data_IF_821405568849
#
_entry.id   IF_821405568849
#
_cell.length_a   1.000
_cell.length_b   1.000
_cell.length_c   1.000
_cell.angle_alpha   90.00
_cell.angle_beta   90.00
_cell.angle_gamma   90.00
#
_symmetry.space_group_name_H-M   'P 1'
#
loop_
_entity.id
_entity.type
_entity.pdbx_description
1 polymer ?
#
# COMPACT_ATOMS: atom_id res chain seq x y z
N UNK A 1 7.31 43.07 -9.80
CA UNK A 1 6.46 42.17 -8.72
C UNK A 1 7.80 41.22 -8.51
N UNK A 2 8.60 40.65 -7.96
CA UNK A 2 9.29 39.97 -6.98
C UNK A 2 8.41 38.60 -7.02
N UNK A 3 8.67 37.54 -7.21
CA UNK A 3 8.24 36.39 -7.03
C UNK A 3 9.37 36.06 -5.47
N UNK A 4 8.29 35.64 -4.67
CA UNK A 4 8.48 35.40 -3.46
C UNK A 4 8.68 33.71 -3.17
N UNK A 5 10.54 33.66 -3.65
CA UNK A 5 10.27 32.31 -3.13
C UNK A 5 10.49 31.60 -2.16
N UNK A 6 8.65 31.19 -1.52
CA UNK A 6 8.88 30.24 -0.30
C UNK A 6 9.83 29.05 0.08
N UNK A 7 10.68 29.88 1.29
CA UNK A 7 11.38 28.00 1.19
C UNK A 7 10.60 27.12 1.95
N UNK A 8 10.20 25.96 1.18
CA UNK A 8 9.59 24.90 1.65
C UNK A 8 10.41 24.29 2.75
N UNK A 9 9.88 23.89 3.90
CA UNK A 9 11.06 23.45 5.03
C UNK A 9 10.72 21.76 4.61
N UNK A 10 11.91 20.81 5.10
CA UNK A 10 11.70 20.00 5.45
C UNK A 10 10.81 19.04 5.65
N UNK A 11 10.01 19.91 6.59
CA UNK A 11 9.28 19.18 7.28
C UNK A 11 8.26 19.13 6.79
N UNK A 12 7.58 19.79 5.84
CA UNK A 12 6.46 20.47 5.06
C UNK A 12 6.70 19.44 3.83
N UNK A 13 7.88 19.15 2.91
CA UNK A 13 8.27 17.84 1.99
C UNK A 13 7.64 16.23 2.53
N UNK A 14 8.34 16.42 4.22
CA UNK A 14 8.23 15.05 4.60
C UNK A 14 6.27 14.53 5.38
N UNK A 15 6.26 15.77 5.38
CA UNK A 15 4.33 15.01 5.98
C UNK A 15 4.27 14.80 4.60
N UNK A 16 4.30 15.77 3.25
CA UNK A 16 3.40 15.68 2.39
C UNK A 16 3.65 14.32 1.73
N UNK A 17 4.97 13.65 1.62
CA UNK A 17 5.00 12.24 1.16
C UNK A 17 4.16 11.12 2.53
N UNK A 18 4.30 11.90 3.58
CA UNK A 18 3.44 10.99 4.62
C UNK A 18 2.04 10.38 4.00
N UNK A 19 1.82 11.62 3.66
CA UNK A 19 0.31 12.10 3.49
C UNK A 19 0.14 10.79 2.36
N UNK A 20 0.95 11.10 1.32
CA UNK A 20 0.46 10.26 0.00
C UNK A 20 0.56 8.91 0.64
N UNK A 21 2.09 8.32 1.17
CA UNK A 21 1.91 7.22 1.48
C UNK A 21 0.87 6.82 2.17
N UNK A 22 0.40 7.54 3.09
CA UNK A 22 -0.52 7.11 4.07
C UNK A 22 -1.80 6.51 3.39
N UNK A 23 -2.51 7.55 2.16
CA UNK A 23 -3.58 7.24 0.98
C UNK A 23 -3.67 5.86 0.36
N UNK A 24 -2.25 5.44 0.33
CA UNK A 24 -1.93 4.74 -1.25
C UNK A 24 -2.06 3.46 0.00
N UNK A 25 -1.45 3.27 0.93
CA UNK A 25 -1.45 2.13 1.97
C UNK A 25 -3.18 2.06 2.15
N UNK A 26 -4.01 2.94 2.60
CA UNK A 26 -5.79 2.87 2.53
C UNK A 26 -6.14 2.37 1.35
N UNK A 27 -5.79 2.65 0.67
CA UNK A 27 -5.96 2.26 -1.26
C UNK A 27 -6.22 0.71 -1.55
N UNK A 28 -4.97 0.20 -1.09
CA UNK A 28 -4.09 -1.44 -1.52
C UNK A 28 -4.95 -1.81 -0.21
N UNK A 29 -4.79 -1.23 1.02
CA UNK A 29 -5.59 -2.45 1.95
C UNK A 29 -7.11 -2.44 1.98
N UNK A 30 -7.81 -1.37 1.16
CA UNK A 30 -9.43 -1.94 1.01
C UNK A 30 -8.87 -2.85 -0.66
N UNK A 31 -8.45 -2.37 -1.39
CA UNK A 31 -8.77 -3.59 -2.62
C UNK A 31 -8.27 -4.63 -2.13
N UNK A 32 -6.87 -5.25 -1.21
CA UNK A 32 -6.57 -6.52 -0.61
C UNK A 32 -7.54 -7.29 0.27
N UNK A 33 -8.36 -6.17 0.55
CA UNK A 33 -9.81 -6.61 1.77
C UNK A 33 -10.56 -7.11 1.04
N UNK A 34 -10.90 -6.35 -0.30
CA UNK A 34 -12.16 -7.14 -1.81
C UNK A 34 -11.75 -8.63 -2.18
N UNK A 35 -10.28 -8.19 -1.91
CA UNK A 35 -10.08 -9.58 -2.68
C UNK A 35 -10.21 -11.08 -1.66
N UNK A 36 -10.10 -10.53 -0.25
CA UNK A 36 -10.06 -11.58 0.61
C UNK A 36 -11.74 -11.65 0.57
N UNK A 37 -12.40 -11.21 1.15
CA UNK A 37 -14.14 -11.15 1.23
C UNK A 37 -14.53 -11.87 0.23
N UNK A 38 -14.24 -11.53 -1.10
CA UNK A 38 -14.64 -12.42 -2.44
C UNK A 38 -13.92 -14.02 -2.42
N UNK A 39 -13.12 -14.15 -1.78
CA UNK A 39 -13.00 -15.82 -1.43
C UNK A 39 -13.00 -16.35 -0.23
N UNK A 40 -13.48 -15.38 0.89
CA UNK A 40 -13.67 -15.60 2.03
C UNK A 40 -12.71 -16.28 2.66
N UNK A 41 -11.34 -15.30 2.45
CA UNK A 41 -10.23 -15.77 3.08
C UNK A 41 -9.43 -15.15 4.05
N UNK A 42 -8.43 -14.48 4.51
CA UNK A 42 -7.73 -13.60 5.38
C UNK A 42 -6.19 -13.32 5.24
N UNK A 43 -5.89 -14.48 4.33
CA UNK A 43 -4.61 -14.04 3.55
C UNK A 43 -4.47 -14.64 2.30
N UNK A 44 -3.53 -13.94 1.46
CA UNK A 44 -2.94 -14.88 0.37
C UNK A 44 -2.85 -16.42 0.44
N UNK A 45 -1.82 -16.87 1.90
CA UNK A 45 -1.57 -18.28 2.10
C UNK A 45 -2.77 -19.15 2.11
N UNK A 46 -4.35 -18.46 2.85
CA UNK A 46 -5.32 -19.30 2.59
C UNK A 46 -6.16 -19.84 1.54
N UNK A 47 -5.42 -18.91 0.55
CA UNK A 47 -5.93 -19.13 -1.42
C UNK A 47 -5.12 -20.39 -1.77
N UNK A 48 -3.61 -20.61 -0.93
CA UNK A 48 -3.06 -21.60 -1.34
C UNK A 48 -3.85 -22.80 -1.40
N UNK A 49 -4.10 -23.14 -0.32
CA UNK A 49 -5.12 -24.04 -0.05
C UNK A 49 -6.02 -24.54 -0.73
N UNK A 50 -6.79 -23.55 -1.76
CA UNK A 50 -7.82 -23.44 -2.50
C UNK A 50 -7.05 -24.06 -4.03
N UNK A 51 -8.22 -24.55 -4.58
CA UNK A 51 -7.52 -25.66 -5.88
C UNK A 51 -8.61 -24.34 -7.10
N UNK A 52 -7.33 -23.60 -7.77
CA UNK A 52 -8.06 -22.89 -8.59
C UNK A 52 -9.07 -23.17 -9.11
N UNK A 53 -9.65 -22.44 -9.68
CA UNK A 53 -10.96 -23.13 -10.56
C UNK A 53 -11.04 -22.29 -11.98
N UNK A 54 -10.83 -21.61 -11.90
CA UNK A 54 -10.32 -20.99 -13.72
C UNK A 54 -9.67 -19.35 -13.40
N UNK A 55 -9.20 -18.84 -14.47
CA UNK A 55 -7.78 -17.98 -14.50
C UNK A 55 -8.00 -16.57 -14.02
N UNK A 56 -9.09 -16.40 -13.49
CA UNK A 56 -9.56 -15.25 -12.59
C UNK A 56 -9.33 -15.11 -11.20
N UNK A 57 -9.73 -16.79 -10.43
CA UNK A 57 -8.90 -17.03 -9.56
C UNK A 57 -7.04 -16.76 -9.24
N UNK A 58 -6.35 -17.38 -10.45
CA UNK A 58 -5.32 -17.75 -10.93
C UNK A 58 -4.77 -15.52 -10.73
N UNK A 59 -5.59 -15.01 -11.69
CA UNK A 59 -4.53 -13.24 -11.43
C UNK A 59 -5.41 -12.75 -10.83
N UNK A 60 -6.50 -13.03 -9.60
CA UNK A 60 -6.67 -12.45 -8.31
C UNK A 60 -5.33 -12.71 -7.15
N UNK A 61 -5.25 -14.10 -7.34
CA UNK A 61 -4.21 -15.04 -6.02
C UNK A 61 -2.88 -13.35 -6.68
N UNK A 62 -2.43 -13.79 -7.91
CA UNK A 62 -1.38 -13.06 -8.11
C UNK A 62 -1.60 -11.30 -7.75
N UNK A 63 -2.65 -10.72 -7.93
CA UNK A 63 -2.83 -9.62 -7.61
C UNK A 63 -2.66 -9.38 -5.93
N UNK A 64 -3.19 -10.73 -5.43
CA UNK A 64 -3.28 -10.14 -3.41
C UNK A 64 -1.22 -10.23 -3.15
N UNK A 65 -1.06 -11.46 -3.88
CA UNK A 65 0.59 -11.36 -3.62
C UNK A 65 1.30 -9.81 -3.90
N UNK A 66 1.05 -9.54 -5.09
CA UNK A 66 1.70 -8.12 -5.42
C UNK A 66 1.12 -6.71 -4.40
N UNK A 67 -0.20 -6.80 -4.03
CA UNK A 67 -0.58 -6.30 -2.97
C UNK A 67 -0.20 -6.06 -1.57
N UNK A 68 0.05 -7.20 -1.12
CA UNK A 68 1.21 -7.69 0.22
C UNK A 68 2.60 -7.34 -0.06
N UNK A 69 3.43 -7.31 -0.95
CA UNK A 69 4.54 -6.92 -1.15
C UNK A 69 4.43 -5.32 -1.30
N UNK A 70 3.54 -4.92 -1.85
CA UNK A 70 3.98 -3.25 -1.77
C UNK A 70 3.01 -2.97 -1.10
N UNK A 71 2.33 -3.07 -0.11
CA UNK A 71 2.21 -2.60 1.46
C UNK A 71 3.24 -3.28 1.99
N UNK A 72 3.80 -4.03 1.98
CA UNK A 72 5.05 -4.07 2.85
C UNK A 72 5.93 -3.22 2.42
N UNK A 73 6.35 -2.80 1.44
CA UNK A 73 7.58 -2.10 1.18
C UNK A 73 6.82 -0.34 1.26
N UNK A 74 5.77 0.28 1.29
CA UNK A 74 5.10 1.18 1.26
C UNK A 74 5.28 1.56 3.17
N UNK A 75 4.57 0.29 3.69
CA UNK A 75 4.89 0.15 5.32
C UNK A 75 6.57 0.43 5.87
N UNK A 76 7.21 -0.15 5.31
CA UNK A 76 8.77 0.21 5.39
C UNK A 76 9.44 1.16 5.00
N UNK A 77 9.24 2.03 3.89
CA UNK A 77 9.22 3.58 3.43
C UNK A 77 8.77 4.57 4.75
N UNK A 78 7.10 4.17 5.25
CA UNK A 78 6.77 4.87 5.86
C UNK A 78 7.31 4.32 7.20
N UNK A 79 7.95 3.70 7.81
CA UNK A 79 8.51 3.49 9.06
C UNK A 79 9.97 4.37 9.22
N UNK A 80 11.23 4.45 8.03
CA UNK A 80 12.34 4.72 7.47
C UNK A 80 11.77 6.53 7.85
N UNK A 81 10.42 7.26 6.91
CA UNK A 81 10.30 8.14 7.03
C UNK A 81 10.28 8.76 9.08
N UNK A 82 9.39 8.23 9.33
CA UNK A 82 9.12 8.35 10.96
C UNK A 82 10.14 8.18 11.48
N UNK A 83 11.43 7.15 11.48
CA UNK A 83 12.92 7.51 11.82
C UNK A 83 13.56 8.85 11.56
N UNK A 84 13.38 9.58 10.26
CA UNK A 84 13.68 10.27 10.03
C UNK A 84 13.46 11.85 10.48
N UNK A 85 12.31 11.83 10.66
CA UNK A 85 11.94 12.90 10.99
C UNK A 85 12.18 13.29 12.32
N UNK A 86 12.50 14.29 12.64
CA UNK A 86 13.16 14.92 14.26
C UNK A 86 12.17 15.59 15.34
#
# INVERSE_FOLDING_TARGET
MGKKIMSVSDSVILKSMRDVFESEIEELERELGELYRKYSIRSSREMEEISFKDEEMERDFKRMLELEEELETLKKCLRDLKLKAP
#
